data_IF_019728296713
#
_entry.id   IF_019728296713
#
_cell.length_a   1.000
_cell.length_b   1.000
_cell.length_c   1.000
_cell.angle_alpha   90.00
_cell.angle_beta   90.00
_cell.angle_gamma   90.00
#
_symmetry.space_group_name_H-M   'P 1'
#
loop_
_entity.id
_entity.type
_entity.pdbx_description
1 polymer ?
#
# COMPACT_ATOMS: atom_id res chain seq x y z
N UNK A 1 -5.85 7.88 23.85
CA UNK A 1 -6.26 7.80 22.33
C UNK A 1 -7.25 6.25 21.77
N UNK A 2 -8.48 6.60 21.52
CA UNK A 2 -8.99 5.70 21.03
C UNK A 2 -8.51 5.32 19.68
N UNK A 3 -9.01 4.06 19.44
CA UNK A 3 -8.23 2.97 18.31
C UNK A 3 -8.43 3.34 16.62
N UNK A 4 -9.21 4.35 16.82
CA UNK A 4 -9.95 5.36 15.77
C UNK A 4 -8.47 6.63 15.39
N UNK A 5 -7.88 7.10 15.84
CA UNK A 5 -7.02 8.24 15.75
C UNK A 5 -6.20 7.77 14.81
N UNK A 6 -5.78 8.45 13.60
CA UNK A 6 -4.05 8.05 13.14
C UNK A 6 -3.18 8.75 13.87
N UNK A 7 -2.22 8.39 14.27
CA UNK A 7 -0.87 8.88 14.28
C UNK A 7 0.11 9.82 13.19
N UNK A 8 -0.31 9.50 12.03
CA UNK A 8 0.40 9.57 10.53
C UNK A 8 -0.68 10.02 9.43
N UNK A 9 -1.18 10.57 8.84
CA UNK A 9 -1.89 10.35 7.14
C UNK A 9 -1.69 10.86 6.51
N UNK A 10 -1.46 10.13 5.01
CA UNK A 10 -1.34 10.31 3.90
C UNK A 10 -1.99 10.70 2.95
N UNK A 11 -2.20 11.76 2.17
CA UNK A 11 -3.25 11.69 0.66
C UNK A 11 -2.15 11.55 -0.45
N UNK A 12 -2.91 10.98 -1.04
CA UNK A 12 -2.77 10.55 -2.06
C UNK A 12 -2.86 12.16 -3.36
N UNK A 13 -1.55 12.90 -3.73
CA UNK A 13 -2.58 13.85 -4.52
C UNK A 13 -1.50 13.68 -5.94
N UNK A 14 -2.29 13.87 -6.86
CA UNK A 14 -1.83 14.60 -8.42
C UNK A 14 -1.58 15.84 -8.64
N UNK A 15 -0.30 16.27 -9.15
CA UNK A 15 0.11 17.10 -9.55
C UNK A 15 0.46 17.81 -10.92
N UNK A 16 0.50 18.91 -11.20
CA UNK A 16 1.18 19.08 -12.74
C UNK A 16 0.12 18.66 -13.62
N UNK A 17 -1.17 19.06 -13.29
CA UNK A 17 -1.84 18.72 -14.62
C UNK A 17 -2.23 16.56 -14.48
N UNK A 18 -1.36 16.08 -13.77
CA UNK A 18 -1.60 14.49 -13.91
C UNK A 18 0.05 13.87 -13.94
N UNK A 19 0.61 14.93 -14.49
CA UNK A 19 1.84 14.49 -14.76
C UNK A 19 2.64 13.67 -13.33
N UNK A 20 2.12 14.22 -12.31
CA UNK A 20 3.48 13.86 -10.96
C UNK A 20 2.33 13.15 -10.07
N UNK A 21 2.47 11.77 -9.38
CA UNK A 21 1.59 11.69 -8.45
C UNK A 21 2.59 11.84 -7.02
N UNK A 22 2.22 12.40 -6.04
CA UNK A 22 2.93 12.77 -4.97
C UNK A 22 2.14 12.08 -3.76
N UNK A 23 2.45 11.75 -2.41
CA UNK A 23 1.88 11.59 -1.73
C UNK A 23 2.44 12.31 -0.45
N UNK A 24 1.69 12.94 -0.02
CA UNK A 24 1.64 14.07 0.78
C UNK A 24 1.02 13.96 2.37
N UNK A 25 2.22 13.90 3.28
CA UNK A 25 1.95 14.35 4.65
C UNK A 25 0.64 15.12 5.08
N UNK A 26 -0.38 14.76 5.98
CA UNK A 26 -1.02 15.78 6.58
C UNK A 26 -0.52 16.02 7.44
N UNK A 27 -0.32 17.19 8.03
CA UNK A 27 -0.30 17.75 9.38
C UNK A 27 -1.48 17.72 10.23
N UNK A 28 -1.63 17.14 11.41
CA UNK A 28 -2.98 16.83 12.39
C UNK A 28 -3.43 17.91 12.35
N UNK A 29 -2.93 18.89 13.02
CA UNK A 29 -3.82 20.14 13.41
C UNK A 29 -4.34 20.96 12.43
N UNK A 30 -3.43 21.21 11.50
CA UNK A 30 -4.08 22.17 10.51
C UNK A 30 -4.48 21.66 9.13
N UNK A 31 -4.53 20.36 9.19
CA UNK A 31 -4.83 19.69 7.79
C UNK A 31 -4.02 19.59 6.71
N UNK A 32 -3.08 20.68 6.70
CA UNK A 32 -1.86 20.85 5.41
C UNK A 32 -1.16 19.74 4.96
N UNK A 33 -1.25 19.58 3.55
CA UNK A 33 -1.04 18.92 3.04
C UNK A 33 0.68 18.83 2.53
N UNK A 34 1.51 18.25 3.08
CA UNK A 34 3.13 18.78 2.61
C UNK A 34 3.76 17.40 1.62
N UNK A 35 4.44 17.39 0.13
CA UNK A 35 5.11 16.50 -0.22
C UNK A 35 5.86 15.92 0.69
N UNK A 36 5.80 14.04 1.02
CA UNK A 36 6.48 13.64 1.97
C UNK A 36 7.11 12.55 0.53
N UNK A 37 6.38 12.22 -0.45
CA UNK A 37 6.89 11.53 -1.48
C UNK A 37 6.86 11.82 -3.16
N UNK A 38 7.48 11.29 -4.03
CA UNK A 38 6.78 11.11 -5.63
C UNK A 38 6.82 9.73 -5.69
N UNK A 39 5.71 9.49 -6.28
CA UNK A 39 5.76 7.96 -6.85
C UNK A 39 5.78 8.26 -8.58
N UNK A 40 7.08 7.54 -8.27
CA UNK A 40 7.48 7.26 -10.27
C UNK A 40 6.93 6.03 -10.62
N UNK A 41 5.79 5.58 -11.75
CA UNK A 41 5.62 4.72 -11.89
C UNK A 41 6.45 4.70 -13.82
N UNK A 42 6.45 3.44 -14.08
CA UNK A 42 6.97 3.34 -15.09
C UNK A 42 6.17 2.72 -16.34
N UNK A 43 4.85 3.12 -17.21
CA UNK A 43 4.40 3.24 -17.94
C UNK A 43 4.32 1.70 -18.76
N UNK A 44 2.96 0.68 -18.12
CA UNK A 44 3.43 -0.23 -19.32
C UNK A 44 4.46 -1.55 -18.33
N UNK A 45 5.05 -1.12 -17.43
CA UNK A 45 5.76 -1.65 -16.33
C UNK A 45 5.38 -2.16 -14.51
N UNK A 46 5.21 -3.08 -14.59
CA UNK A 46 4.41 -3.39 -13.10
C UNK A 46 5.63 -3.29 -12.14
N UNK A 47 6.17 -1.88 -12.29
CA UNK A 47 7.38 -1.13 -11.16
C UNK A 47 7.53 -0.21 -10.79
N UNK A 48 7.30 0.75 -9.92
CA UNK A 48 7.37 1.39 -9.62
C UNK A 48 8.47 1.96 -8.46
N UNK A 49 8.59 3.31 -8.11
CA UNK A 49 9.55 3.65 -6.87
C UNK A 49 8.53 4.93 -6.49
N UNK A 50 8.86 4.92 -5.44
CA UNK A 50 8.90 6.11 -4.04
C UNK A 50 9.94 6.90 -4.05
N UNK A 51 9.98 7.89 -3.77
CA UNK A 51 11.14 8.60 -3.85
C UNK A 51 11.06 9.26 -2.78
N UNK A 52 11.64 10.52 -1.16
CA UNK A 52 11.42 11.32 -1.09
C UNK A 52 10.91 12.78 -1.60
N UNK A 53 9.96 13.59 -1.29
CA UNK A 53 9.63 14.03 -2.21
C UNK A 53 11.00 15.81 -2.01
N UNK A 54 11.74 16.11 -0.98
CA UNK A 54 12.73 16.36 -0.64
C UNK A 54 14.33 16.17 -1.11
N UNK A 55 14.41 14.87 -1.84
CA UNK A 55 15.12 14.56 -2.45
C UNK A 55 15.54 15.19 -3.78
N UNK A 56 17.13 15.46 -3.55
CA UNK A 56 17.32 15.88 -5.89
C UNK A 56 17.63 14.41 -5.92
N UNK A 57 17.89 14.87 -7.15
CA UNK A 57 17.35 14.12 -8.51
C UNK A 57 18.39 12.64 -8.60
N UNK A 58 19.41 12.53 -7.77
CA UNK A 58 19.80 11.40 -7.13
C UNK A 58 19.77 10.81 -6.14
N UNK A 59 19.04 11.20 -5.16
CA UNK A 59 18.60 10.75 -3.86
C UNK A 59 18.42 9.48 -4.16
N UNK A 60 18.76 8.15 -3.72
CA UNK A 60 18.01 6.94 -3.08
C UNK A 60 16.60 7.09 -3.05
N UNK A 61 15.70 5.99 -3.52
CA UNK A 61 14.69 6.23 -3.08
C UNK A 61 14.45 4.98 -2.18
N UNK A 62 13.02 5.37 -1.42
CA UNK A 62 12.88 4.87 -0.10
C UNK A 62 11.99 3.33 -0.42
N UNK A 63 11.90 3.32 -1.45
CA UNK A 63 11.82 2.21 -1.70
C UNK A 63 11.47 1.46 -3.50
N UNK A 64 11.54 0.83 -3.82
CA UNK A 64 10.81 0.29 -5.10
C UNK A 64 10.24 -0.92 -5.18
N UNK A 65 9.11 -0.90 -5.93
CA UNK A 65 8.36 -2.61 -5.91
C UNK A 65 8.39 -3.06 -7.60
N UNK A 66 8.33 -4.50 -7.72
CA UNK A 66 8.12 -5.15 -8.53
C UNK A 66 7.62 -6.43 -9.08
N UNK A 67 6.23 -6.44 -9.41
CA UNK A 67 5.59 -7.14 -9.41
C UNK A 67 5.87 -8.27 -10.66
N UNK A 68 5.89 -9.44 -10.47
CA UNK A 68 6.42 -10.56 -11.45
C UNK A 68 5.03 -11.13 -12.12
N UNK A 69 4.53 -10.97 -13.04
CA UNK A 69 3.57 -11.31 -14.11
C UNK A 69 3.19 -13.23 -13.90
N UNK A 70 4.10 -14.34 -13.46
CA UNK A 70 4.10 -15.42 -13.58
C UNK A 70 3.74 -15.79 -12.47
N UNK A 71 4.54 -15.55 -11.30
CA UNK A 71 4.75 -16.35 -10.06
C UNK A 71 3.36 -15.48 -8.98
N UNK A 72 2.60 -14.22 -9.34
CA UNK A 72 1.89 -13.33 -8.68
C UNK A 72 3.22 -12.58 -7.09
N UNK A 73 4.25 -12.72 -7.15
CA UNK A 73 4.99 -12.54 -6.38
C UNK A 73 5.76 -11.03 -6.66
N UNK A 74 5.60 -9.92 -5.33
CA UNK A 74 5.64 -8.59 -5.78
C UNK A 74 7.41 -8.49 -4.69
N UNK A 75 8.62 -8.34 -5.33
CA UNK A 75 9.94 -7.81 -4.73
C UNK A 75 9.28 -5.78 -4.48
N UNK A 76 9.56 -6.10 -3.51
CA UNK A 76 10.10 -4.91 -2.43
C UNK A 76 11.22 -4.46 -2.45
N UNK A 77 12.05 -3.31 -2.57
CA UNK A 77 13.00 -2.91 -1.96
C UNK A 77 13.34 -1.64 -0.87
N UNK A 78 13.49 -1.78 -0.24
CA UNK A 78 13.54 -0.32 0.90
C UNK A 78 15.10 -0.22 0.85
N UNK A 79 15.11 1.55 1.16
CA UNK A 79 16.30 1.98 1.09
C UNK A 79 16.81 1.63 2.12
N UNK A 80 18.30 1.30 1.38
CA UNK A 80 19.57 0.48 2.91
C UNK A 80 19.12 -0.43 3.90
N UNK A 81 18.19 -1.08 2.71
CA UNK A 81 17.86 -2.44 3.87
C UNK A 81 17.84 -3.44 2.85
N UNK A 82 17.75 -5.29 3.52
CA UNK A 82 17.80 -5.67 2.54
C UNK A 82 16.16 -6.27 2.07
N UNK A 83 16.37 -7.18 0.54
CA UNK A 83 15.10 -7.18 -0.29
C UNK A 83 13.97 -8.00 0.31
N UNK A 84 12.52 -7.39 0.61
CA UNK A 84 11.65 -7.87 1.27
C UNK A 84 10.45 -8.82 -0.06
N UNK A 85 10.44 -10.02 0.22
CA UNK A 85 9.29 -10.61 -0.54
C UNK A 85 8.26 -10.27 -0.37
N UNK A 86 7.02 -9.34 -0.70
CA UNK A 86 5.91 -9.47 -0.91
C UNK A 86 5.21 -10.82 -1.29
N UNK A 87 4.33 -11.54 -0.80
CA UNK A 87 3.56 -12.83 -1.70
C UNK A 87 2.37 -12.80 -1.64
N UNK A 88 1.51 -12.71 -2.44
CA UNK A 88 0.11 -12.77 -2.33
C UNK A 88 -0.30 -13.97 -1.96
N UNK A 89 -0.60 -14.35 -0.49
CA UNK A 89 -1.15 -15.60 0.36
C UNK A 89 -2.64 -15.82 0.22
N UNK A 90 -2.91 -16.49 -0.87
CA UNK A 90 -4.66 -16.96 -0.72
C UNK A 90 -4.96 -17.98 -1.54
N UNK A 91 -5.20 -19.14 -0.66
CA UNK A 91 -6.09 -20.15 -1.75
C UNK A 91 -7.51 -20.05 -1.64
N UNK A 92 -8.41 -19.24 -1.16
CA UNK A 92 -9.64 -18.73 -1.28
C UNK A 92 -9.96 -17.26 -1.63
N UNK A 93 -11.21 -17.19 -2.23
CA UNK A 93 -11.76 -15.78 -2.02
C UNK A 93 -12.90 -15.97 -0.94
N UNK A 94 -13.01 -14.64 -0.14
CA UNK A 94 -12.66 -13.46 0.24
C UNK A 94 -11.14 -12.93 0.99
N UNK A 95 -10.71 -14.70 1.39
CA UNK A 95 -9.54 -14.17 2.25
C UNK A 95 -7.98 -13.93 1.61
N UNK A 96 -8.34 -12.81 0.81
CA UNK A 96 -6.85 -12.76 0.21
C UNK A 96 -5.74 -11.23 1.26
N UNK A 97 -5.14 -11.94 1.25
CA UNK A 97 -3.93 -11.27 1.72
C UNK A 97 -2.59 -11.23 1.36
N UNK A 98 -1.85 -10.07 1.15
CA UNK A 98 -0.51 -9.60 1.10
C UNK A 98 0.08 -10.14 2.34
N UNK A 99 1.03 -11.22 1.97
CA UNK A 99 1.51 -10.90 3.33
C UNK A 99 3.32 -10.57 2.77
N UNK A 100 3.87 -9.72 3.56
CA UNK A 100 5.37 -9.30 3.68
C UNK A 100 5.84 -9.62 4.67
N UNK A 101 7.43 -10.30 4.48
CA UNK A 101 8.33 -10.59 5.73
C UNK A 101 9.66 -10.05 5.83
N UNK A 102 9.90 -9.03 6.73
CA UNK A 102 11.02 -8.87 6.45
C UNK A 102 12.21 -10.26 6.70
N UNK A 103 13.28 -9.58 5.82
CA UNK A 103 14.63 -10.94 5.57
C UNK A 103 15.01 -11.20 7.58
N UNK A 104 14.76 -12.05 7.72
CA UNK A 104 15.25 -12.76 9.25
C UNK A 104 16.91 -12.80 8.72
N UNK A 105 17.64 -11.96 9.78
CA UNK A 105 19.12 -12.04 9.87
C UNK A 105 19.07 -13.83 10.61
N UNK A 106 19.92 -14.69 9.87
CA UNK A 106 20.41 -15.84 10.29
C UNK A 106 19.80 -16.19 11.57
N UNK A 107 18.28 -16.40 11.58
CA UNK A 107 18.37 -17.54 12.68
C UNK A 107 16.76 -17.87 13.62
N UNK A 108 15.99 -16.47 12.68
CA UNK A 108 15.04 -16.31 13.84
C UNK A 108 14.23 -15.55 12.59
N UNK A 109 12.65 -15.47 12.51
CA UNK A 109 11.87 -15.11 11.60
C UNK A 109 11.67 -14.04 11.28
N UNK A 110 11.77 -12.96 10.47
CA UNK A 110 11.20 -11.53 10.83
C UNK A 110 10.23 -11.28 10.62
N UNK A 111 10.07 -9.81 11.38
CA UNK A 111 8.37 -9.71 11.19
C UNK A 111 7.92 -9.50 10.14
N UNK A 112 6.50 -10.28 10.03
CA UNK A 112 5.55 -10.28 9.39
C UNK A 112 4.84 -9.05 9.28
N UNK A 113 4.26 -8.96 8.09
CA UNK A 113 2.85 -8.04 8.25
C UNK A 113 2.00 -8.48 7.07
N UNK A 114 0.89 -7.62 6.92
CA UNK A 114 -0.06 -7.99 5.67
C UNK A 114 -1.18 -7.07 5.89
N UNK A 115 -0.90 -6.53 4.03
CA UNK A 115 -2.20 -6.24 3.39
C UNK A 115 -3.21 -6.84 3.24
N UNK A 116 -4.47 -6.53 3.63
CA UNK A 116 -5.83 -7.98 3.02
C UNK A 116 -6.90 -6.60 3.16
N UNK A 117 -8.15 -7.28 2.56
CA UNK A 117 -9.02 -6.40 3.03
C UNK A 117 -9.65 -6.02 4.10
N UNK A 118 -10.12 -5.20 3.96
CA UNK A 118 -10.33 -3.93 5.65
C UNK A 118 -11.78 -4.59 6.47
N UNK A 119 -12.03 -5.79 7.36
CA UNK A 119 -12.87 -6.62 7.70
C UNK A 119 -13.78 -6.02 8.64
N UNK A 120 -13.81 -4.73 8.65
CA UNK A 120 -14.56 -4.00 9.33
C UNK A 120 -15.90 -3.42 8.28
N UNK A 121 -15.43 -2.93 6.59
CA UNK A 121 -16.12 -2.83 5.82
C UNK A 121 -16.58 -3.81 4.49
N UNK A 122 -15.37 -4.80 4.29
CA UNK A 122 -15.27 -5.81 3.61
C UNK A 122 -15.22 -4.97 1.85
N UNK A 123 -14.62 -3.66 1.75
CA UNK A 123 -14.63 -2.94 0.75
C UNK A 123 -13.39 -3.22 -0.05
N UNK A 124 -13.81 -3.54 -1.16
CA UNK A 124 -12.14 -4.14 -1.90
C UNK A 124 -12.01 -2.24 -2.15
N UNK A 125 -12.04 -1.39 -1.74
CA UNK A 125 -11.84 -0.27 -1.96
C UNK A 125 -10.77 0.36 -0.51
N UNK A 126 -10.99 -0.52 0.51
CA UNK A 126 -10.08 -0.58 2.03
C UNK A 126 -9.33 -1.47 2.23
N UNK A 127 -8.23 -1.18 2.92
CA UNK A 127 -7.07 -2.69 2.79
C UNK A 127 -6.76 -1.60 4.58
N UNK A 128 -6.68 -3.18 5.16
CA UNK A 128 -6.10 -2.95 6.94
C UNK A 128 -4.53 -3.66 6.29
N UNK A 129 -3.40 -2.60 6.88
CA UNK A 129 -2.67 -3.12 7.11
C UNK A 129 -2.45 -3.74 8.75
N UNK A 130 -1.52 -5.47 8.92
CA UNK A 130 -1.74 -5.74 10.30
C UNK A 130 -0.26 -6.40 10.64
N UNK A 131 -0.17 -6.79 11.84
CA UNK A 131 0.83 -7.53 12.28
C UNK A 131 0.28 -8.80 11.88
N UNK A 132 1.20 -9.62 11.54
CA UNK A 132 0.55 -11.01 11.00
C UNK A 132 0.87 -11.82 12.35
N UNK A 133 0.99 -12.09 13.33
CA UNK A 133 1.18 -12.51 14.26
C UNK A 133 -0.13 -12.61 15.43
N UNK A 134 -0.34 -10.92 14.79
CA UNK A 134 -1.52 -11.21 16.54
C UNK A 134 -2.53 -10.81 15.27
N UNK A 135 -2.39 -10.14 14.22
CA UNK A 135 -3.77 -9.67 13.61
C UNK A 135 -4.37 -8.10 13.76
N UNK A 136 -3.60 -7.76 14.88
CA UNK A 136 -3.70 -6.39 14.93
C UNK A 136 -3.42 -5.60 13.77
N UNK A 137 -4.24 -4.49 14.06
CA UNK A 137 -4.22 -3.32 12.64
C UNK A 137 -3.91 -2.18 13.22
N UNK A 138 -2.69 -2.14 12.53
CA UNK A 138 -1.57 -1.19 12.68
C UNK A 138 -2.19 0.15 11.34
N UNK A 139 -2.72 0.03 10.72
CA UNK A 139 -2.50 0.72 9.49
C UNK A 139 -4.04 0.63 8.69
N UNK A 140 -4.34 1.42 8.15
CA UNK A 140 -5.20 1.40 6.71
C UNK A 140 -4.92 2.53 5.38
N UNK A 141 -5.46 2.02 3.85
CA UNK A 141 -5.65 2.72 2.87
C UNK A 141 -7.31 2.67 3.02
N UNK A 142 -7.33 3.76 2.20
CA UNK A 142 -8.74 3.99 1.88
C UNK A 142 -8.83 4.61 0.35
N UNK A 143 -9.19 3.99 -0.48
CA UNK A 143 -9.46 4.79 -1.73
C UNK A 143 -10.37 6.08 -1.95
N UNK A 144 -11.59 5.87 -0.97
CA UNK A 144 -12.52 6.84 -1.13
C UNK A 144 -12.84 7.18 0.62
N UNK A 145 -12.11 7.85 1.37
CA UNK A 145 -12.10 8.15 2.77
C UNK A 145 -13.72 8.31 3.26
N UNK A 146 -14.55 8.09 4.13
CA UNK A 146 -15.22 8.17 4.44
C UNK A 146 -16.04 9.19 4.70
N UNK A 147 -16.62 10.47 4.05
CA UNK A 147 -17.27 11.81 4.69
C UNK A 147 -17.35 12.74 3.36
N UNK A 148 -18.03 13.82 4.13
CA UNK A 148 -18.16 15.14 2.48
C UNK A 148 -16.54 16.01 2.26
N UNK A 149 -15.94 15.65 3.45
CA UNK A 149 -14.70 16.80 3.48
C UNK A 149 -13.47 16.42 3.04
N UNK A 150 -13.18 14.76 2.71
CA UNK A 150 -12.14 14.41 2.27
C UNK A 150 -11.73 14.66 0.70
N UNK A 151 -12.98 14.98 0.02
CA UNK A 151 -12.90 14.71 -1.59
C UNK A 151 -12.27 13.60 -1.67
N UNK A 152 -12.16 13.13 -2.85
CA UNK A 152 -12.08 11.82 -3.53
C UNK A 152 -10.84 11.10 -3.74
N UNK A 153 -10.14 11.71 -2.86
CA UNK A 153 -8.37 11.32 -2.83
C UNK A 153 -8.25 9.96 -1.98
N UNK A 154 -7.56 9.33 -2.52
CA UNK A 154 -6.74 8.02 -2.02
C UNK A 154 -6.18 8.43 -0.53
N UNK A 155 -6.04 7.57 0.44
CA UNK A 155 -5.72 7.52 2.12
C UNK A 155 -4.76 6.66 2.50
N UNK A 156 -3.65 6.76 3.37
CA UNK A 156 -3.03 6.06 3.92
C UNK A 156 -3.58 6.26 5.54
N UNK A 157 -3.44 5.70 6.82
CA UNK A 157 -3.78 5.78 8.03
C UNK A 157 -2.76 4.77 8.68
N UNK A 158 -1.55 5.37 9.44
CA UNK A 158 -1.21 4.53 10.49
C UNK A 158 -1.72 5.33 12.33
N UNK A 159 -1.97 4.07 12.75
CA UNK A 159 -2.80 3.82 13.89
C UNK A 159 -1.91 3.90 15.58
N UNK A 160 -0.43 3.54 14.41
CA UNK A 160 0.52 3.27 15.90
C UNK A 160 1.80 4.75 15.42
N UNK A 161 2.30 4.83 16.63
CA UNK A 161 3.80 5.70 16.83
C UNK A 161 4.38 5.78 15.95
N UNK A 162 5.04 6.31 14.86
CA UNK A 162 6.53 6.87 14.28
C UNK A 162 7.75 5.85 14.70
N UNK A 163 7.63 4.97 15.87
CA UNK A 163 8.70 4.33 16.28
C UNK A 163 8.31 2.70 16.28
N UNK A 164 7.03 2.52 15.66
CA UNK A 164 6.62 0.87 15.65
C UNK A 164 6.54 0.28 14.59
N UNK A 165 6.43 1.06 13.55
CA UNK A 165 6.93 0.66 11.75
C UNK A 165 7.45 1.67 11.15
N UNK A 166 8.44 0.86 10.57
CA UNK A 166 8.92 1.91 9.25
C UNK A 166 7.79 2.85 8.51
N UNK A 167 7.87 3.73 8.71
CA UNK A 167 7.16 4.40 7.62
C UNK A 167 7.12 4.42 5.96
N UNK A 168 8.39 4.31 5.89
CA UNK A 168 8.75 3.77 4.17
C UNK A 168 7.86 2.80 4.04
N UNK A 169 8.52 1.43 5.11
CA UNK A 169 8.27 0.23 4.74
C UNK A 169 6.80 0.36 4.98
N UNK A 170 5.83 1.38 5.51
CA UNK A 170 4.48 1.14 5.47
C UNK A 170 3.83 2.14 3.65
N UNK A 171 4.38 2.72 3.63
CA UNK A 171 3.89 3.68 2.18
C UNK A 171 3.87 2.80 1.63
N UNK A 172 5.60 2.46 1.08
CA UNK A 172 6.24 1.73 -0.22
C UNK A 172 5.23 0.44 -0.33
N UNK A 173 5.19 -0.81 0.93
CA UNK A 173 4.40 -2.02 0.54
C UNK A 173 2.43 -1.61 0.49
N UNK A 174 2.38 -0.27 1.15
CA UNK A 174 0.77 0.08 0.81
C UNK A 174 0.24 0.07 -0.59
N UNK A 175 1.70 1.22 -1.63
CA UNK A 175 1.53 1.57 -2.95
C UNK A 175 1.62 0.16 -3.31
N UNK A 176 2.75 -0.45 -3.10
CA UNK A 176 2.44 -1.70 -4.04
C UNK A 176 1.25 -3.09 -4.05
N UNK A 177 0.54 -2.94 -2.93
CA UNK A 177 -0.32 -3.89 -2.27
C UNK A 177 -1.83 -3.07 -2.87
N UNK A 178 -1.80 -1.82 -3.11
CA UNK A 178 -3.13 -1.18 -3.83
C UNK A 178 -2.50 -1.49 -5.44
N UNK A 179 -1.72 -1.29 -6.05
CA UNK A 179 -1.53 -1.67 -7.84
C UNK A 179 -1.75 -2.74 -7.93
N UNK A 180 -1.25 -3.74 -7.30
CA UNK A 180 -1.88 -5.58 -7.44
C UNK A 180 -3.05 -5.42 -7.27
N UNK A 181 -4.15 -4.99 -6.15
CA UNK A 181 -5.04 -5.33 -5.96
C UNK A 181 -6.09 -4.21 -7.00
N UNK A 182 -5.65 -3.12 -7.32
CA UNK A 182 -5.98 -2.96 -8.56
C UNK A 182 -6.25 -3.53 -10.02
N UNK A 183 -4.81 -4.18 -10.52
CA UNK A 183 -5.18 -5.16 -10.89
C UNK A 183 -6.11 -6.09 -11.23
N UNK A 184 -5.74 -6.36 -9.82
CA UNK A 184 -6.93 -8.22 -9.85
C UNK A 184 -8.57 -7.67 -10.21
N UNK A 185 -9.03 -6.46 -9.31
CA UNK A 185 -10.09 -5.94 -9.81
C UNK A 185 -10.43 -5.91 -11.15
N UNK A 186 -9.62 -5.00 -12.39
CA UNK A 186 -10.15 -5.12 -13.18
C UNK A 186 -9.74 -6.76 -14.47
N UNK A 187 -8.79 -7.48 -13.43
CA UNK A 187 -8.65 -8.81 -14.01
C UNK A 187 -9.71 -9.51 -13.52
N UNK A 188 -10.40 -9.17 -12.48
CA UNK A 188 -11.55 -9.96 -12.33
C UNK A 188 -13.16 -9.73 -12.04
N UNK A 189 -13.33 -8.65 -12.57
CA UNK A 189 -14.30 -8.24 -13.72
C UNK A 189 -14.31 -8.68 -15.17
N UNK A 190 -13.38 -8.67 -15.91
CA UNK A 190 -12.99 -9.51 -16.98
C UNK A 190 -13.31 -10.70 -16.94
N UNK A 191 -12.96 -11.64 -15.69
CA UNK A 191 -13.02 -13.12 -15.46
C UNK A 191 -14.37 -13.16 -14.98
N UNK A 192 -15.15 -12.77 -14.68
CA UNK A 192 -16.60 -12.46 -13.56
C UNK A 192 -17.13 -12.02 -15.24
N UNK A 193 -16.87 -11.43 -16.23
CA UNK A 193 -17.42 -11.61 -17.24
C UNK A 193 -17.51 -12.51 -18.34
N UNK A 194 -16.67 -13.25 -18.14
CA UNK A 194 -16.49 -14.74 -19.36
C UNK A 194 -17.31 -15.87 -18.61
N UNK A 195 -17.77 -15.95 -17.09
CA UNK A 195 -18.35 -16.69 -16.22
C UNK A 195 -19.76 -16.51 -16.91
N UNK A 196 -20.51 -15.29 -17.07
CA UNK A 196 -21.06 -15.37 -17.22
C UNK A 196 -21.87 -15.25 -18.75
N UNK A 197 -20.53 -15.96 -19.98
CA UNK A 197 -20.91 -15.45 -21.45
C UNK A 197 -20.93 -17.22 -21.27
N UNK A 198 -21.04 -18.20 -20.62
CA UNK A 198 -21.26 -19.37 -20.95
C UNK A 198 -22.82 -20.39 -20.26
N UNK A 199 -23.52 -19.17 -20.06
CA UNK A 199 -24.84 -19.73 -20.11
C UNK A 199 -26.18 -19.19 -20.73
N UNK A 200 -25.32 -18.39 -21.60
CA UNK A 200 -26.58 -18.50 -23.12
C UNK A 200 -26.61 -19.63 -23.88
#
# INVERSE_FOLDING_TARGET
MDSHTPYETFVVTSRHDGAQTTIDRLHPQTGQATPAYVLHKTPGQKTAAVLYASAGPNAPAAGTFRHHSLSAATDVTLRGGPLFKMQLVAEDYPARKQVFASPGGGGGGGARFTWGKDAETLSPRKLSFRDAATERVLGRYAMYPDGRAAGPRPTFALYVPPGTVDVDMFVVTGVAAMDLWAGEDEAGFKLLGKLFSFAG
#
